data_IF_238806287721
#
_entry.id   IF_238806287721
#
_cell.length_a   1.000
_cell.length_b   1.000
_cell.length_c   1.000
_cell.angle_alpha   90.00
_cell.angle_beta   90.00
_cell.angle_gamma   90.00
#
_symmetry.space_group_name_H-M   'P 1'
#
loop_
_entity.id
_entity.type
_entity.pdbx_description
1 polymer ?
#
# COMPACT_ATOMS: atom_id res chain seq x y z
N UNK A 1 1.21 -20.05 -5.53
CA UNK A 1 0.37 -19.13 -5.40
C UNK A 1 -1.01 -19.75 -5.60
N UNK A 2 -1.13 -20.38 -6.12
CA UNK A 2 -2.58 -21.04 -6.73
C UNK A 2 -3.11 -22.53 -5.58
N UNK A 3 -1.82 -23.04 -5.42
CA UNK A 3 -1.99 -24.43 -4.30
C UNK A 3 -2.14 -23.68 -3.00
N UNK A 4 -1.32 -22.32 -2.91
CA UNK A 4 -1.55 -21.64 -1.22
C UNK A 4 -3.15 -21.76 -0.87
N UNK A 5 -3.93 -21.31 -2.19
CA UNK A 5 -5.14 -20.30 -2.02
C UNK A 5 -6.01 -21.55 -1.46
N UNK A 6 -5.96 -22.87 -2.29
CA UNK A 6 -6.34 -23.94 -1.74
C UNK A 6 -5.90 -24.89 -0.83
N UNK A 7 -4.82 -24.81 0.02
CA UNK A 7 -4.64 -24.62 0.98
C UNK A 7 -5.17 -24.33 2.28
N UNK A 8 -5.31 -22.91 2.17
CA UNK A 8 -5.88 -22.23 3.31
C UNK A 8 -7.54 -22.16 3.17
N UNK A 9 -7.57 -22.96 2.21
CA UNK A 9 -9.33 -23.11 2.54
C UNK A 9 -10.15 -21.31 1.57
N UNK A 10 -9.40 -20.93 0.78
CA UNK A 10 -9.96 -19.40 0.60
C UNK A 10 -10.85 -19.44 -0.32
N UNK A 11 -11.90 -18.71 -0.31
CA UNK A 11 -12.90 -18.78 -1.91
C UNK A 11 -12.75 -17.47 -2.67
N UNK A 12 -11.62 -17.89 -3.34
CA UNK A 12 -10.90 -16.89 -4.28
C UNK A 12 -9.75 -17.22 -4.97
N UNK A 13 -9.24 -16.28 -5.79
CA UNK A 13 -7.82 -16.14 -6.31
C UNK A 13 -6.85 -15.63 -5.68
N UNK A 14 -5.30 -15.61 -5.82
CA UNK A 14 -4.26 -14.42 -4.97
C UNK A 14 -3.59 -14.75 -6.71
N UNK A 15 -3.43 -13.94 -6.91
CA UNK A 15 -2.71 -13.37 -7.94
C UNK A 15 -1.65 -12.49 -7.94
N UNK A 16 0.21 -12.87 -8.46
CA UNK A 16 1.06 -11.71 -7.85
C UNK A 16 0.93 -10.99 -8.80
N UNK A 17 1.19 -9.51 -8.98
CA UNK A 17 0.78 -7.97 -9.46
C UNK A 17 1.99 -8.34 -10.82
N UNK A 18 2.82 -9.24 -10.96
CA UNK A 18 3.87 -9.24 -11.61
C UNK A 18 4.31 -10.74 -11.76
N UNK A 19 4.96 -11.26 -13.00
CA UNK A 19 5.63 -12.82 -12.71
C UNK A 19 7.14 -12.77 -12.92
N UNK A 20 7.52 -11.51 -12.92
CA UNK A 20 9.19 -11.29 -12.75
C UNK A 20 9.58 -11.33 -11.27
N UNK A 21 10.74 -11.69 -11.35
CA UNK A 21 11.52 -11.43 -10.08
C UNK A 21 11.70 -9.74 -10.23
N UNK A 22 11.34 -9.89 -8.92
CA UNK A 22 11.77 -8.01 -8.77
C UNK A 22 12.19 -7.79 -7.28
N UNK A 23 12.88 -6.72 -7.41
CA UNK A 23 13.53 -6.50 -6.04
C UNK A 23 13.18 -4.96 -5.54
N UNK A 24 12.37 -4.47 -4.20
CA UNK A 24 12.03 -3.43 -4.04
C UNK A 24 13.13 -2.71 -3.38
N UNK A 25 13.84 -1.35 -4.17
CA UNK A 25 14.46 -0.46 -3.55
C UNK A 25 14.36 0.59 -3.03
N UNK A 26 14.58 1.22 -1.80
CA UNK A 26 14.15 2.47 -1.54
C UNK A 26 15.35 3.59 -1.47
N UNK A 27 15.12 4.77 -1.31
CA UNK A 27 16.07 5.89 -0.71
C UNK A 27 15.08 6.52 0.29
N UNK A 28 16.57 6.52 0.94
CA UNK A 28 16.40 7.34 2.31
C UNK A 28 16.48 8.86 2.90
N UNK A 29 16.32 9.38 3.32
CA UNK A 29 15.95 11.26 3.38
C UNK A 29 17.55 11.49 3.37
N UNK A 30 18.73 10.69 3.52
CA UNK A 30 20.20 10.89 3.33
C UNK A 30 20.65 10.54 2.13
N UNK A 31 19.57 10.11 1.05
CA UNK A 31 20.42 9.39 -0.41
C UNK A 31 20.98 8.34 -0.20
N UNK A 32 20.68 7.58 1.09
CA UNK A 32 21.55 6.12 1.32
C UNK A 32 20.12 5.11 0.18
N UNK A 33 20.58 4.19 -0.60
CA UNK A 33 19.79 3.54 -1.19
C UNK A 33 19.69 2.13 -0.59
N UNK A 34 18.29 1.30 -0.59
CA UNK A 34 18.65 0.08 0.14
C UNK A 34 17.58 -0.53 -0.29
N UNK A 35 17.83 -2.01 -0.85
CA UNK A 35 17.62 -2.86 -1.76
C UNK A 35 16.92 -4.03 -0.66
N UNK A 36 15.86 -4.81 -1.31
CA UNK A 36 14.94 -6.00 -0.11
C UNK A 36 13.98 -4.88 0.85
N UNK A 37 12.85 -5.95 0.87
CA UNK A 37 11.90 -5.41 1.51
C UNK A 37 11.97 -5.53 3.21
N UNK A 38 13.17 -6.24 3.56
CA UNK A 38 13.01 -6.84 4.88
C UNK A 38 13.89 -5.97 5.38
N UNK A 39 14.72 -5.21 4.42
CA UNK A 39 15.80 -3.94 4.49
C UNK A 39 15.49 -3.27 4.44
N UNK A 40 14.82 -2.80 4.24
CA UNK A 40 14.10 -0.76 4.16
C UNK A 40 13.78 -0.57 5.69
N UNK A 41 12.58 -1.23 6.58
CA UNK A 41 12.32 -0.47 7.55
C UNK A 41 13.41 -0.77 8.34
N UNK A 42 14.13 -1.46 8.32
CA UNK A 42 15.85 -1.71 9.24
C UNK A 42 16.86 -0.47 9.37
N UNK A 43 16.58 0.48 8.01
CA UNK A 43 17.03 1.12 7.69
C UNK A 43 17.14 2.66 8.19
N UNK A 44 18.08 3.42 8.57
CA UNK A 44 17.89 4.44 9.40
C UNK A 44 16.88 6.46 9.04
N UNK A 45 16.31 6.50 9.35
CA UNK A 45 16.03 7.70 8.94
C UNK A 45 14.67 7.43 7.83
N UNK A 46 13.44 8.39 7.19
CA UNK A 46 12.50 8.50 6.47
C UNK A 46 12.82 7.35 5.48
N UNK A 47 11.21 7.12 4.61
CA UNK A 47 11.70 6.68 3.12
C UNK A 47 11.29 8.07 2.17
N UNK A 48 11.87 8.21 1.64
CA UNK A 48 11.83 9.43 0.27
C UNK A 48 11.13 8.85 -1.24
N UNK A 49 11.51 7.98 -1.43
CA UNK A 49 11.17 7.08 -2.53
C UNK A 49 11.25 5.43 -2.69
N UNK A 50 10.27 5.09 -3.42
CA UNK A 50 10.58 3.43 -3.50
C UNK A 50 10.14 2.74 -4.66
N UNK A 51 11.13 2.05 -5.21
CA UNK A 51 10.97 1.71 -6.80
C UNK A 51 11.43 0.30 -6.75
N UNK A 52 10.97 -0.35 -8.27
CA UNK A 52 11.08 -1.66 -8.20
C UNK A 52 12.53 -2.06 -9.33
N UNK A 53 13.25 -2.75 -8.94
CA UNK A 53 14.55 -3.43 -10.07
C UNK A 53 13.88 -4.78 -10.08
N UNK A 54 13.78 -5.17 -11.59
CA UNK A 54 13.84 -4.07 -12.94
C UNK A 54 12.80 -2.84 -12.47
N UNK A 55 12.94 -1.73 -13.24
CA UNK A 55 12.10 -0.71 -13.74
C UNK A 55 10.95 -1.39 -14.28
N UNK A 56 9.35 -0.87 -13.97
CA UNK A 56 8.50 -1.27 -15.11
C UNK A 56 8.27 -3.01 -15.06
N UNK A 57 8.46 -3.54 -13.97
CA UNK A 57 7.78 -4.93 -15.05
C UNK A 57 6.82 -5.05 -15.40
N UNK A 58 6.75 -5.95 -16.53
CA UNK A 58 5.23 -6.53 -16.71
C UNK A 58 4.40 -7.02 -15.64
N UNK A 59 3.17 -6.58 -16.11
CA UNK A 59 1.74 -7.07 -15.09
C UNK A 59 1.27 -8.54 -15.54
N UNK A 60 1.00 -9.16 -14.42
CA UNK A 60 0.57 -10.89 -14.58
C UNK A 60 -1.38 -9.98 -14.85
N UNK A 61 -1.40 -10.41 -15.71
CA UNK A 61 -3.21 -9.89 -16.80
C UNK A 61 -3.63 -11.10 -15.64
N UNK A 62 -3.61 -11.86 -15.55
CA UNK A 62 -4.83 -12.73 -14.20
C UNK A 62 -5.23 -11.50 -13.04
N UNK A 63 -4.16 -10.45 -12.69
CA UNK A 63 -4.06 -9.64 -11.74
C UNK A 63 -4.95 -8.38 -12.33
N UNK A 64 -4.40 -7.82 -13.31
CA UNK A 64 -5.20 -6.62 -13.98
C UNK A 64 -6.66 -6.95 -14.37
N UNK A 65 -6.94 -8.23 -14.81
CA UNK A 65 -8.48 -8.41 -15.13
C UNK A 65 -9.37 -8.70 -14.06
N UNK A 66 -8.68 -9.52 -12.37
CA UNK A 66 -9.28 -9.26 -11.91
C UNK A 66 -10.01 -7.89 -11.01
N UNK A 67 -8.83 -6.47 -11.03
CA UNK A 67 -9.03 -5.62 -11.35
C UNK A 67 -10.19 -5.01 -11.83
N UNK A 68 -9.80 -5.18 -13.01
CA UNK A 68 -10.87 -4.54 -13.93
C UNK A 68 -12.40 -4.68 -13.88
N UNK A 69 -12.55 -6.09 -13.71
CA UNK A 69 -14.30 -7.08 -13.45
C UNK A 69 -14.23 -6.98 -12.15
N UNK A 70 -13.74 -6.14 -10.62
CA UNK A 70 -14.22 -6.23 -9.88
C UNK A 70 -15.41 -5.30 -9.48
N UNK A 71 -16.32 -5.60 -8.45
CA UNK A 71 -17.15 -4.43 -8.30
C UNK A 71 -16.81 -3.36 -6.98
N UNK A 72 -15.76 -3.95 -6.27
CA UNK A 72 -15.31 -3.03 -5.02
C UNK A 72 -13.66 -3.35 -5.21
N UNK A 73 -12.48 -2.50 -4.89
CA UNK A 73 -11.32 -2.83 -5.00
C UNK A 73 -10.97 -2.27 -3.83
N UNK A 74 -10.22 -3.43 -2.80
CA UNK A 74 -9.73 -2.36 -1.60
C UNK A 74 -8.05 -2.75 -1.62
N UNK A 75 -7.84 -1.34 -1.07
CA UNK A 75 -6.22 -0.82 -1.19
C UNK A 75 -5.72 -1.33 0.44
N UNK A 76 -4.84 -1.97 0.80
CA UNK A 76 -4.64 -2.12 2.30
C UNK A 76 -5.78 -3.11 3.13
N UNK A 77 -5.62 -3.38 4.33
CA UNK A 77 -4.44 -2.80 4.86
C UNK A 77 -3.06 -3.06 4.78
N UNK A 78 -1.94 -3.03 5.39
CA UNK A 78 -0.76 -3.15 4.96
C UNK A 78 0.53 -2.34 4.94
N UNK A 79 1.40 -3.18 5.43
CA UNK A 79 2.90 -2.10 5.36
C UNK A 79 2.94 -1.15 3.82
N UNK A 80 3.07 0.19 4.15
CA UNK A 80 3.00 0.27 3.26
C UNK A 80 3.60 1.02 2.05
N UNK A 81 5.10 0.89 2.67
CA UNK A 81 6.56 0.84 1.20
C UNK A 81 6.52 -0.42 0.80
N UNK A 82 6.55 -1.74 1.82
CA UNK A 82 6.71 -2.80 1.52
C UNK A 82 5.87 -3.42 1.30
N UNK A 83 4.66 -3.40 1.27
CA UNK A 83 3.43 -4.28 0.52
C UNK A 83 2.40 -3.90 0.05
N UNK A 84 1.90 -2.54 0.66
CA UNK A 84 1.11 -1.57 -0.73
C UNK A 84 1.74 -0.71 -1.93
N UNK A 85 2.31 0.04 -2.06
CA UNK A 85 3.02 0.38 -2.68
C UNK A 85 3.88 -0.22 -4.02
N UNK A 86 4.40 -1.39 -3.38
CA UNK A 86 4.91 -2.46 -4.53
C UNK A 86 4.24 -2.97 -5.45
N UNK A 87 2.73 -3.34 -4.96
CA UNK A 87 1.58 -3.60 -6.21
C UNK A 87 1.54 -2.45 -7.00
N UNK A 88 0.99 -1.05 -6.38
CA UNK A 88 1.19 0.02 -7.44
C UNK A 88 2.26 0.48 -8.54
N UNK A 89 3.44 0.06 -8.25
CA UNK A 89 4.57 0.27 -8.98
C UNK A 89 4.82 -0.51 -10.45
N UNK A 90 3.80 -1.48 -9.99
CA UNK A 90 3.55 -2.23 -11.23
C UNK A 90 2.74 -1.64 -12.25
N UNK A 91 3.37 -1.11 -13.47
CA UNK A 91 2.31 0.32 -14.39
C UNK A 91 1.08 -0.98 -14.73
N UNK A 92 0.72 -1.82 -15.15
CA UNK A 92 -0.53 -2.28 -15.22
C UNK A 92 -1.71 -2.70 -14.18
N UNK A 93 -0.71 -2.87 -13.11
CA UNK A 93 -1.68 -2.72 -12.00
C UNK A 93 -2.46 -1.67 -12.01
N UNK A 94 -1.59 0.01 -11.87
CA UNK A 94 -1.86 1.09 -11.70
C UNK A 94 -2.93 1.59 -12.85
N UNK A 95 -2.44 1.02 -14.12
CA UNK A 95 -3.49 1.69 -15.20
C UNK A 95 -5.06 1.05 -14.76
N UNK A 96 -4.94 -0.30 -14.53
CA UNK A 96 -6.11 -1.12 -14.24
C UNK A 96 -6.80 -0.77 -13.05
N UNK A 97 -6.20 -0.05 -11.92
CA UNK A 97 -7.19 0.89 -10.79
C UNK A 97 -7.30 2.21 -11.32
N UNK A 98 -6.83 2.92 -12.58
CA UNK A 98 -7.26 4.14 -13.07
C UNK A 98 -8.66 4.15 -14.13
N UNK A 99 -8.91 2.63 -14.34
CA UNK A 99 -9.73 1.74 -15.49
C UNK A 99 -10.86 1.55 -15.37
N UNK A 100 -11.05 1.08 -14.23
CA UNK A 100 -11.95 -0.37 -13.10
C UNK A 100 -12.81 1.35 -13.20
N UNK A 101 -14.05 0.86 -13.49
CA UNK A 101 -15.82 1.39 -12.28
C UNK A 101 -15.52 1.06 -11.23
N UNK A 102 -14.72 -0.15 -10.78
CA UNK A 102 -15.15 -0.59 -9.15
C UNK A 102 -14.93 0.44 -8.25
N UNK A 103 -15.81 0.50 -7.21
CA UNK A 103 -15.64 1.51 -6.33
C UNK A 103 -14.38 1.30 -5.37
N UNK A 104 -13.57 1.84 -5.48
CA UNK A 104 -12.22 2.12 -4.65
C UNK A 104 -12.30 2.28 -3.58
N UNK A 105 -11.30 1.68 -2.09
CA UNK A 105 -11.56 1.62 -1.13
C UNK A 105 -9.96 1.55 -0.19
N UNK A 106 -9.62 2.51 0.29
CA UNK A 106 -8.04 3.05 1.01
C UNK A 106 -8.33 2.46 2.20
N UNK A 107 -8.17 1.35 2.47
CA UNK A 107 -7.98 1.42 3.95
C UNK A 107 -6.69 1.75 5.10
N UNK A 108 -6.70 2.76 5.79
CA UNK A 108 -5.95 3.25 6.67
C UNK A 108 -5.09 2.07 7.64
N UNK A 109 -4.19 1.82 7.44
CA UNK A 109 -3.27 0.85 8.86
C UNK A 109 -3.53 1.80 10.11
N UNK A 110 -4.30 0.73 11.58
CA UNK A 110 -4.02 1.60 12.33
C UNK A 110 -3.35 1.78 13.56
N UNK A 111 -2.37 1.12 13.17
CA UNK A 111 -1.48 2.02 13.62
C UNK A 111 0.36 1.94 12.83
N UNK A 112 1.09 3.07 13.24
CA UNK A 112 2.18 3.22 12.56
C UNK A 112 3.54 2.09 12.89
N UNK A 113 4.16 1.59 11.74
CA UNK A 113 4.93 0.87 11.47
C UNK A 113 6.42 1.54 11.41
N UNK A 114 7.15 1.02 12.52
CA UNK A 114 8.40 1.58 12.51
C UNK A 114 9.09 1.56 11.76
N UNK A 115 10.87 2.73 11.26
CA UNK A 115 11.05 2.10 9.76
C UNK A 115 10.27 2.42 8.79
N UNK A 116 9.15 2.60 8.61
CA UNK A 116 7.74 3.10 7.07
C UNK A 116 7.64 3.93 7.41
N UNK A 117 6.25 4.43 8.58
CA UNK A 117 5.78 5.45 8.51
C UNK A 117 5.30 6.04 10.41
N UNK A 118 6.51 6.37 10.93
CA UNK A 118 6.62 6.65 12.00
C UNK A 118 6.03 8.24 11.65
N UNK A 119 5.65 8.82 12.91
CA UNK A 119 4.90 9.81 12.63
C UNK A 119 3.62 10.21 11.78
N UNK A 120 3.40 9.13 10.93
CA UNK A 120 2.15 9.08 9.70
C UNK A 120 0.66 9.32 10.99
N UNK A 121 0.06 10.55 10.03
CA UNK A 121 -1.21 10.34 10.56
C UNK A 121 -2.22 9.70 9.44
N UNK A 122 -3.53 9.87 9.20
CA UNK A 122 -4.34 9.33 8.40
C UNK A 122 -4.36 9.96 6.94
N UNK A 123 -4.29 10.76 6.96
CA UNK A 123 -4.17 11.54 5.60
C UNK A 123 -2.46 11.48 4.90
N UNK A 124 -1.61 11.20 5.96
CA UNK A 124 -0.45 11.06 5.32
C UNK A 124 0.23 9.90 4.66
N UNK A 125 -0.95 8.52 5.47
CA UNK A 125 -0.71 7.57 4.61
C UNK A 125 -1.21 7.44 3.49
N UNK A 126 -2.36 8.43 3.62
CA UNK A 126 -3.08 8.08 2.02
C UNK A 126 -1.95 9.20 0.91
N UNK A 127 -1.84 10.16 1.56
CA UNK A 127 -1.04 11.30 0.52
C UNK A 127 0.13 10.12 0.00
N UNK A 128 1.10 10.03 0.68
CA UNK A 128 1.87 8.70 0.43
C UNK A 128 1.23 7.20 -0.87
N UNK A 129 0.69 7.01 -0.72
CA UNK A 129 -0.25 5.60 -1.63
C UNK A 129 -0.32 6.86 -2.93
N UNK A 130 -1.07 8.01 -2.76
CA UNK A 130 -1.81 8.63 -3.50
C UNK A 130 -0.25 8.90 -4.91
N UNK A 131 0.69 9.44 -4.19
CA UNK A 131 1.78 9.39 -4.76
C UNK A 131 2.01 8.60 -6.07
N UNK A 132 1.84 6.86 -5.70
CA UNK A 132 1.92 5.94 -6.85
C UNK A 132 0.85 6.13 -7.24
N UNK A 133 -0.20 5.85 -6.69
CA UNK A 133 -1.86 5.46 -7.37
C UNK A 133 -1.86 6.67 -9.03
N UNK A 134 -1.84 8.03 -8.53
CA UNK A 134 -2.21 8.89 -8.90
C UNK A 134 -3.24 9.77 -8.41
N UNK A 135 -4.03 11.05 -8.95
CA UNK A 135 -4.83 12.28 -8.63
C UNK A 135 -5.88 10.96 -8.35
N UNK A 136 -6.92 11.42 -7.60
CA UNK A 136 -8.62 11.34 -7.71
C UNK A 136 -8.78 9.44 -8.12
N UNK A 137 -7.73 8.39 -7.87
CA UNK A 137 -7.90 7.20 -7.76
C UNK A 137 -9.25 6.92 -6.96
N UNK A 138 -8.77 7.35 -5.85
CA UNK A 138 -9.92 6.13 -4.34
C UNK A 138 -11.00 7.24 -4.26
N UNK A 139 -12.15 6.32 -4.28
CA UNK A 139 -13.40 7.25 -3.68
C UNK A 139 -13.59 7.02 -2.37
N UNK A 140 -13.26 6.02 -1.66
CA UNK A 140 -13.34 5.89 -0.22
C UNK A 140 -12.03 6.02 0.52
N UNK A 141 -11.88 6.55 1.55
CA UNK A 141 -10.92 6.58 2.79
C UNK A 141 -11.55 6.16 3.75
N UNK A 142 -11.25 4.48 4.38
CA UNK A 142 -11.28 3.86 5.63
C UNK A 142 -10.51 4.18 6.95
N UNK A 143 -10.60 4.82 7.76
CA UNK A 143 -9.77 5.52 8.97
C UNK A 143 -10.10 4.74 10.39
N UNK A 144 -9.58 3.98 11.00
CA UNK A 144 -10.45 3.98 12.71
C UNK A 144 -10.11 5.55 13.41
N UNK A 145 -11.44 5.62 14.21
CA UNK A 145 -11.69 6.38 14.62
C UNK A 145 -11.35 5.84 16.48
N UNK A 146 -11.50 4.94 16.52
CA UNK A 146 -11.69 5.05 17.99
C UNK A 146 -9.91 4.35 18.71
N UNK A 147 -9.52 5.32 19.10
CA UNK A 147 -8.31 5.57 19.94
C UNK A 147 -8.35 5.45 21.94
N UNK A 148 -9.51 4.57 21.76
CA UNK A 148 -9.52 4.38 23.95
C UNK A 148 -8.49 2.95 24.19
N UNK A 149 -7.54 2.76 23.53
CA UNK A 149 -6.98 1.36 23.37
C UNK A 149 -5.61 2.00 23.57
N UNK A 150 -4.41 1.39 24.54
CA UNK A 150 -2.72 1.60 24.48
C UNK A 150 -2.45 0.90 23.27
N UNK A 151 -1.79 1.47 22.86
CA UNK A 151 -0.54 0.00 22.44
C UNK A 151 0.18 0.09 23.50
N UNK A 152 0.71 -1.43 23.11
CA UNK A 152 2.01 -1.71 24.09
C UNK A 152 3.23 -1.21 23.62
N UNK A 153 4.09 -0.62 24.29
CA UNK A 153 4.78 0.18 24.23
C UNK A 153 6.43 -0.47 23.93
N UNK A 154 6.62 -2.19 23.80
CA UNK A 154 7.06 -2.80 23.28
C UNK A 154 7.08 -2.73 21.79
N UNK A 155 5.83 -2.89 21.20
CA UNK A 155 5.34 -2.78 19.91
C UNK A 155 6.64 -1.27 19.33
N UNK A 156 6.68 0.25 19.30
CA UNK A 156 7.14 1.03 19.60
C UNK A 156 6.69 1.60 18.16
N UNK A 157 5.38 1.46 18.54
CA UNK A 157 4.15 2.14 17.32
C UNK A 157 3.60 2.91 18.32
N UNK A 158 2.93 3.84 17.15
CA UNK A 158 1.82 4.99 17.48
C UNK A 158 0.26 4.87 17.06
N UNK A 159 -0.60 4.81 17.08
CA UNK A 159 -1.92 4.85 16.51
C UNK A 159 -2.00 6.09 15.81
N UNK A 160 -2.89 5.21 14.64
CA UNK A 160 -2.67 6.35 13.78
C UNK A 160 -3.80 7.20 14.21
N UNK A 161 -3.85 8.97 13.70
CA UNK A 161 -4.76 9.60 14.25
C UNK A 161 -5.62 9.99 13.15
N UNK A 162 -6.85 9.78 13.10
CA UNK A 162 -7.84 10.52 11.32
C UNK A 162 -7.56 12.05 11.30
N UNK A 163 -7.50 12.26 10.15
CA UNK A 163 -7.42 13.56 9.50
C UNK A 163 -8.62 14.11 9.38
N UNK A 164 -8.98 15.39 9.10
CA UNK A 164 -9.83 16.29 8.49
C UNK A 164 -10.26 15.58 6.65
N UNK A 165 -11.69 15.15 6.79
CA UNK A 165 -12.21 15.08 5.47
C UNK A 165 -11.67 15.76 4.16
N UNK A 166 -11.04 16.67 4.71
CA UNK A 166 -10.39 18.26 3.54
C UNK A 166 -9.12 17.34 3.11
N UNK A 167 -8.46 16.71 4.36
CA UNK A 167 -7.06 16.48 3.78
C UNK A 167 -7.08 15.26 3.05
N UNK A 168 -8.30 14.37 2.51
CA UNK A 168 -8.22 13.32 0.84
C UNK A 168 -8.31 13.87 -0.02
N UNK A 169 -8.73 14.88 -0.51
CA UNK A 169 -9.01 15.71 -1.64
C UNK A 169 -10.69 15.17 -2.38
N UNK A 170 -10.71 14.15 -3.04
CA UNK A 170 -11.45 13.67 -3.61
C UNK A 170 -12.49 12.58 -2.81
N UNK A 171 -11.55 11.60 -2.55
CA UNK A 171 -11.98 10.52 -1.85
C UNK A 171 -13.00 11.18 -0.93
N UNK A 172 -14.13 10.45 0.16
CA UNK A 172 -14.42 10.10 1.20
C UNK A 172 -13.84 9.77 2.08
N UNK A 173 -14.05 10.68 3.57
CA UNK A 173 -13.57 9.72 4.78
C UNK A 173 -14.47 9.00 5.09
#
# INVERSE_FOLDING_TARGET
IRETARVLAVDGAIHPSTLEDVILCARMADDTVVCGESAIPKAAGPISEVWLEPTKPPVNQDAADAILDADVVVIGPGSLYTSIIPNLLVPGIRDALQRTSATKLFVVNVATQPGETDGFDAARHYQAASEYMGDDVVDFVLANNNHSGSLPSEWHTSAVVASSPADFGSAQL
#
